data_IF_581715352770
#
_entry.id   IF_581715352770
#
_cell.length_a   1.000
_cell.length_b   1.000
_cell.length_c   1.000
_cell.angle_alpha   90.00
_cell.angle_beta   90.00
_cell.angle_gamma   90.00
#
_symmetry.space_group_name_H-M   'P 1'
#
loop_
_entity.id
_entity.type
_entity.pdbx_description
1 polymer ?
#
# COMPACT_ATOMS: atom_id res chain seq x y z
N UNK A 1 -16.67 21.69 -29.29
CA UNK A 1 -16.91 19.77 -29.89
C UNK A 1 -15.36 19.56 -29.40
N UNK A 2 -15.80 18.49 -28.20
CA UNK A 2 -14.81 18.17 -27.02
C UNK A 2 -13.54 17.03 -27.34
N UNK A 3 -12.82 17.86 -27.05
CA UNK A 3 -11.54 17.12 -27.05
C UNK A 3 -11.30 16.38 -25.84
N UNK A 4 -11.51 15.17 -26.39
CA UNK A 4 -10.90 13.63 -25.32
C UNK A 4 -9.45 13.51 -25.24
N UNK A 5 -9.74 13.53 -23.56
CA UNK A 5 -8.47 13.51 -23.26
C UNK A 5 -7.92 11.81 -23.09
N UNK A 6 -6.47 11.83 -23.84
CA UNK A 6 -5.82 10.38 -23.91
C UNK A 6 -5.54 10.02 -22.58
N UNK A 7 -5.93 8.99 -21.73
CA UNK A 7 -5.68 8.47 -20.81
C UNK A 7 -4.59 7.80 -20.75
N UNK A 8 -3.34 8.36 -19.87
CA UNK A 8 -1.85 7.57 -19.69
C UNK A 8 -2.15 6.36 -19.41
N UNK A 9 -1.92 4.77 -20.18
CA UNK A 9 -1.89 3.53 -19.53
C UNK A 9 0.50 3.49 -19.23
N UNK A 10 0.35 4.07 -18.30
CA UNK A 10 1.80 3.68 -18.16
C UNK A 10 1.38 2.82 -16.81
N UNK A 11 1.48 1.08 -17.20
CA UNK A 11 2.16 0.29 -16.47
C UNK A 11 3.18 -0.26 -15.96
N UNK A 12 3.48 0.45 -14.58
CA UNK A 12 4.70 0.80 -13.92
C UNK A 12 4.84 -0.57 -13.46
N UNK A 13 5.74 -1.22 -14.28
CA UNK A 13 6.14 -2.79 -13.80
C UNK A 13 7.19 -2.67 -12.85
N UNK A 14 6.85 -3.23 -11.44
CA UNK A 14 7.61 -3.28 -10.29
C UNK A 14 8.38 -4.92 -10.63
N UNK A 15 9.77 -4.96 -10.67
CA UNK A 15 10.19 -6.19 -11.00
C UNK A 15 10.27 -6.82 -8.87
N UNK A 16 8.88 -7.77 -9.42
CA UNK A 16 9.22 -9.02 -8.27
C UNK A 16 10.26 -10.10 -8.06
N UNK A 17 11.25 -10.01 -7.45
CA UNK A 17 12.24 -10.92 -7.36
C UNK A 17 11.69 -12.48 -7.47
N UNK A 18 12.16 -13.42 -8.28
CA UNK A 18 11.83 -14.88 -8.75
C UNK A 18 12.04 -15.91 -6.95
N UNK A 19 10.94 -16.10 -6.76
CA UNK A 19 10.67 -17.31 -6.10
C UNK A 19 9.10 -17.89 -5.82
N UNK A 20 8.88 -18.63 -6.44
CA UNK A 20 7.08 -19.42 -6.71
C UNK A 20 6.10 -18.57 -6.83
N UNK A 21 5.38 -19.13 -7.50
CA UNK A 21 4.52 -19.49 -7.91
C UNK A 21 2.92 -18.88 -7.31
N UNK A 22 2.57 -17.59 -7.75
CA UNK A 22 0.94 -17.19 -7.49
C UNK A 22 -0.08 -17.61 -8.82
N UNK A 23 -0.38 -18.59 -8.92
CA UNK A 23 -1.51 -18.75 -10.18
C UNK A 23 -2.70 -18.95 -9.53
N UNK A 24 -3.64 -17.63 -9.42
CA UNK A 24 -4.79 -17.79 -9.32
C UNK A 24 -5.58 -16.52 -9.60
N UNK A 25 -6.02 -15.49 -10.12
CA UNK A 25 -6.17 -14.32 -10.63
C UNK A 25 -7.21 -13.58 -9.88
N UNK A 26 -6.82 -13.35 -8.56
CA UNK A 26 -7.85 -12.58 -7.63
C UNK A 26 -7.15 -10.93 -8.41
N UNK A 27 -7.17 -10.21 -9.58
CA UNK A 27 -7.37 -8.89 -9.86
C UNK A 27 -8.56 -8.16 -9.85
N UNK A 28 -8.62 -7.80 -7.95
CA UNK A 28 -8.97 -7.00 -7.33
C UNK A 28 -8.13 -5.67 -7.84
N UNK A 29 -8.98 -4.38 -8.58
CA UNK A 29 -8.41 -3.32 -8.46
C UNK A 29 -9.14 -2.60 -7.67
N UNK A 30 -9.12 -3.52 -6.15
CA UNK A 30 -9.96 -3.01 -5.07
C UNK A 30 -9.58 -1.98 -4.44
N UNK A 31 -8.47 -0.97 -4.36
CA UNK A 31 -8.37 0.09 -4.20
C UNK A 31 -9.28 1.58 -4.97
N UNK A 32 -10.16 0.98 -5.42
CA UNK A 32 -11.00 2.01 -6.67
C UNK A 32 -11.87 3.01 -5.83
N UNK A 33 -12.13 2.32 -4.84
CA UNK A 33 -13.42 3.08 -4.32
C UNK A 33 -12.01 4.56 -3.41
N UNK A 34 -11.70 3.94 -2.46
CA UNK A 34 -10.32 4.41 -1.71
C UNK A 34 -9.38 5.06 -2.25
N UNK A 35 -9.12 5.00 -3.57
CA UNK A 35 -8.00 5.70 -4.18
C UNK A 35 -7.56 6.83 -3.91
N UNK A 36 -8.63 7.82 -3.85
CA UNK A 36 -7.88 8.92 -3.67
C UNK A 36 -7.47 9.46 -2.08
N UNK A 37 -8.13 8.49 -1.38
CA UNK A 37 -7.94 8.68 0.33
C UNK A 37 -6.31 8.43 -0.08
N UNK A 38 -6.01 7.01 -0.06
CA UNK A 38 -4.63 6.28 -0.32
C UNK A 38 -3.34 7.44 -0.77
N UNK A 39 -3.91 7.97 -2.08
CA UNK A 39 -3.09 9.02 -3.12
C UNK A 39 -2.70 10.45 -1.91
N UNK A 40 -3.83 10.94 -1.36
CA UNK A 40 -3.66 12.07 -0.72
C UNK A 40 -2.78 11.69 0.55
N UNK A 41 -3.20 10.46 1.43
CA UNK A 41 -2.07 10.16 2.41
C UNK A 41 -0.42 9.95 2.00
N UNK A 42 -0.53 9.08 0.92
CA UNK A 42 1.11 9.01 -0.01
C UNK A 42 1.21 10.19 0.25
N UNK A 43 0.70 11.54 -0.30
CA UNK A 43 1.26 12.72 -0.98
C UNK A 43 1.79 13.20 0.50
N UNK A 44 1.13 13.23 1.26
CA UNK A 44 1.72 13.81 2.39
C UNK A 44 2.85 13.35 3.63
N UNK A 45 3.18 11.66 3.20
CA UNK A 45 3.88 11.16 4.00
C UNK A 45 5.22 11.35 2.63
N UNK A 46 5.25 11.62 1.38
CA UNK A 46 6.30 11.80 0.38
C UNK A 46 6.69 13.44 1.09
N UNK A 47 5.74 14.05 1.95
CA UNK A 47 6.15 15.59 2.20
C UNK A 47 6.89 15.17 3.52
N UNK A 48 6.36 14.52 4.62
CA UNK A 48 6.95 14.05 5.84
C UNK A 48 8.76 13.98 5.57
N UNK A 49 9.08 12.55 4.64
CA UNK A 49 10.22 12.22 4.02
C UNK A 49 11.35 13.66 3.43
N UNK A 50 10.62 14.28 2.61
CA UNK A 50 11.66 15.44 2.61
C UNK A 50 11.57 16.21 3.84
N UNK A 51 10.67 16.30 4.27
CA UNK A 51 11.32 16.69 5.47
C UNK A 51 11.99 16.28 6.23
N UNK A 52 11.93 15.39 6.38
CA UNK A 52 13.42 14.21 6.98
C UNK A 52 14.62 14.54 6.16
N UNK A 53 14.77 14.63 5.29
CA UNK A 53 15.82 14.96 4.12
C UNK A 53 16.59 16.24 4.70
N UNK A 54 15.55 17.39 4.66
CA UNK A 54 16.05 18.27 4.75
C UNK A 54 16.29 18.72 6.60
N UNK A 55 15.82 18.03 7.44
CA UNK A 55 16.44 18.06 8.77
C UNK A 55 17.93 17.61 8.94
N UNK A 56 18.25 16.42 8.05
CA UNK A 56 19.40 16.17 8.11
C UNK A 56 20.44 16.92 7.22
N UNK A 57 20.33 17.49 6.45
CA UNK A 57 21.05 18.65 5.69
C UNK A 57 20.92 19.84 6.49
N UNK A 58 20.02 20.01 7.46
CA UNK A 58 20.49 21.29 8.91
C UNK A 58 21.22 20.93 9.87
N UNK A 59 21.49 19.78 9.86
CA UNK A 59 21.95 18.96 10.61
C UNK A 59 20.85 19.07 12.42
N UNK A 60 19.73 18.52 11.92
CA UNK A 60 19.20 18.92 13.34
C UNK A 60 19.03 17.76 14.38
N UNK A 61 18.73 18.04 15.14
CA UNK A 61 18.95 17.04 16.71
C UNK A 61 18.58 15.56 16.05
N UNK A 62 19.14 14.38 16.28
CA UNK A 62 18.99 13.54 15.81
C UNK A 62 17.99 12.79 16.48
N UNK A 63 17.32 13.09 17.77
CA UNK A 63 16.14 12.77 18.43
C UNK A 63 15.01 13.39 17.31
N UNK A 64 14.99 14.68 17.33
CA UNK A 64 14.08 14.75 16.52
C UNK A 64 13.67 14.24 14.71
N UNK A 65 15.07 14.16 14.10
CA UNK A 65 14.86 13.13 13.27
C UNK A 65 14.25 11.73 13.72
N UNK A 66 14.66 10.88 14.16
CA UNK A 66 14.17 9.65 14.47
C UNK A 66 12.42 9.76 14.95
N UNK A 67 11.87 10.44 15.62
CA UNK A 67 10.70 11.34 15.63
C UNK A 67 9.92 11.23 14.75
N UNK A 68 10.24 11.90 13.48
CA UNK A 68 10.04 12.17 12.37
C UNK A 68 9.82 11.48 11.57
N UNK A 69 10.96 10.04 11.18
CA UNK A 69 11.04 8.52 10.93
C UNK A 69 9.64 8.03 11.59
N UNK A 70 9.28 7.73 12.38
CA UNK A 70 8.55 7.08 13.75
C UNK A 70 6.70 7.20 13.20
N UNK A 71 7.16 8.77 12.77
CA UNK A 71 5.79 9.54 12.56
C UNK A 71 5.42 8.88 10.92
N UNK A 72 6.37 8.99 10.20
CA UNK A 72 6.35 8.70 8.56
C UNK A 72 5.71 7.25 8.66
N UNK A 73 6.88 6.58 9.22
CA UNK A 73 6.72 4.90 9.17
C UNK A 73 5.37 4.35 9.89
N UNK A 74 4.65 5.65 11.16
CA UNK A 74 3.30 5.28 11.44
C UNK A 74 2.07 5.37 10.05
N UNK A 75 2.32 6.48 9.63
CA UNK A 75 1.46 6.92 8.71
C UNK A 75 1.26 5.68 7.06
N UNK A 76 2.83 5.18 6.84
CA UNK A 76 2.61 4.22 6.07
C UNK A 76 2.07 3.18 6.54
N UNK A 77 2.03 2.53 7.83
CA UNK A 77 1.23 1.74 8.39
C UNK A 77 -0.05 1.70 8.24
N UNK A 78 -1.00 2.83 8.26
CA UNK A 78 -1.94 3.31 7.89
C UNK A 78 -2.70 3.55 6.67
N UNK A 79 -1.80 3.53 6.18
CA UNK A 79 -1.83 2.79 4.61
C UNK A 79 -2.27 2.09 4.05
N UNK A 80 -0.98 1.35 4.63
CA UNK A 80 -0.77 -0.99 4.14
C UNK A 80 -2.14 -1.15 4.99
N UNK A 81 -3.14 -0.72 5.93
CA UNK A 81 -3.90 -1.22 6.50
C UNK A 81 -5.22 -0.92 5.50
N UNK A 82 -5.39 0.16 4.79
CA UNK A 82 -6.35 0.46 4.26
C UNK A 82 -6.31 -0.05 2.80
N UNK A 83 -5.23 -0.33 2.43
CA UNK A 83 -4.99 -1.30 1.16
C UNK A 83 -5.46 -2.71 1.46
N UNK A 84 -5.14 -3.40 2.15
CA UNK A 84 -5.24 -4.58 2.91
C UNK A 84 -6.92 -4.90 3.06
N UNK A 85 -7.53 -3.57 3.82
CA UNK A 85 -8.89 -3.74 4.41
C UNK A 85 -9.90 -3.96 2.84
N UNK A 86 -9.39 -2.91 1.68
CA UNK A 86 -10.00 -3.11 0.68
C UNK A 86 -10.36 -4.22 -0.02
N UNK A 87 -8.77 -4.64 -0.03
CA UNK A 87 -8.88 -6.17 -0.66
C UNK A 87 -9.14 -7.30 0.17
N UNK A 88 -9.22 -7.15 1.14
CA UNK A 88 -10.32 -8.36 2.37
C UNK A 88 -11.90 -7.79 1.25
N UNK A 89 -12.28 -6.54 1.05
CA UNK A 89 -13.85 -6.68 1.07
C UNK A 89 -13.92 -7.13 -0.71
N UNK A 90 -12.90 -6.49 -1.63
CA UNK A 90 -12.78 -7.31 -2.92
C UNK A 90 -12.79 -8.21 -2.87
N UNK A 91 -12.08 -9.44 -2.88
CA UNK A 91 -11.51 -10.59 -2.82
C UNK A 91 -12.82 -11.71 -1.74
N UNK A 92 -13.07 -11.27 -0.97
CA UNK A 92 -13.92 -12.00 -0.36
C UNK A 92 -15.22 -12.52 0.36
N UNK A 93 -15.97 -11.11 0.04
CA UNK A 93 -17.70 -10.50 -0.55
C UNK A 93 -17.91 -11.08 -2.12
N UNK A 94 -16.78 -11.23 -3.17
CA UNK A 94 -16.89 -11.16 -4.54
C UNK A 94 -16.27 -13.13 -4.62
N UNK A 95 -16.22 -13.95 -3.37
CA UNK A 95 -15.81 -14.75 -4.11
C UNK A 95 -17.00 -16.39 -3.93
N UNK A 96 -16.58 -17.01 -4.89
CA UNK A 96 -18.11 -18.45 -5.10
C UNK A 96 -18.17 -19.31 -3.67
N UNK A 97 -18.61 -19.09 -2.66
CA UNK A 97 -18.59 -20.40 -1.91
C UNK A 97 -18.28 -21.10 -1.41
N UNK A 98 -17.58 -22.10 -2.65
CA UNK A 98 -16.32 -23.06 -2.62
C UNK A 98 -14.73 -22.77 -2.30
N UNK A 99 -14.79 -21.50 -3.06
CA UNK A 99 -13.64 -20.90 -2.95
C UNK A 99 -13.20 -20.37 -1.83
N UNK A 100 -14.12 -20.00 -0.74
CA UNK A 100 -13.83 -18.94 0.12
C UNK A 100 -12.69 -19.21 1.00
N UNK A 101 -12.67 -20.50 1.62
CA UNK A 101 -11.46 -20.79 2.81
C UNK A 101 -10.05 -20.24 1.90
N UNK A 102 -9.89 -21.04 0.55
CA UNK A 102 -8.50 -20.69 -0.16
C UNK A 102 -8.68 -19.23 -0.47
N UNK A 103 -9.46 -18.35 -0.61
CA UNK A 103 -9.34 -17.04 -0.30
C UNK A 103 -9.27 -16.30 1.04
N UNK A 104 -9.35 -17.09 2.21
CA UNK A 104 -9.51 -16.24 3.53
C UNK A 104 -7.46 -16.72 3.40
N UNK A 105 -6.93 -17.50 3.54
CA UNK A 105 -6.05 -18.58 3.66
C UNK A 105 -5.03 -17.80 2.73
N UNK A 106 -5.17 -17.04 1.61
CA UNK A 106 -4.12 -15.83 0.66
C UNK A 106 -4.28 -14.37 1.66
N UNK A 107 -5.72 -14.32 2.39
CA UNK A 107 -5.27 -13.18 2.72
C UNK A 107 -4.72 -13.06 4.70
N UNK A 108 -5.19 -14.34 5.68
CA UNK A 108 -4.37 -14.61 6.58
C UNK A 108 -3.10 -14.04 5.97
N UNK A 109 -2.40 -15.04 5.06
CA UNK A 109 -0.83 -15.04 4.72
C UNK A 109 -0.40 -13.41 4.75
N UNK A 110 -1.46 -12.40 4.10
CA UNK A 110 -1.08 -11.06 3.22
C UNK A 110 -1.11 -10.78 5.03
N UNK A 111 -2.07 -10.69 6.07
CA UNK A 111 -2.00 -9.94 7.07
C UNK A 111 -0.69 -10.31 7.77
N UNK A 112 -0.40 -11.53 7.82
CA UNK A 112 0.77 -12.07 8.56
C UNK A 112 2.21 -11.42 7.65
N UNK A 113 2.53 -11.08 6.55
CA UNK A 113 3.27 -10.28 5.88
C UNK A 113 3.32 -8.58 6.13
N UNK A 114 2.46 -7.96 5.91
CA UNK A 114 1.94 -7.02 6.85
C UNK A 114 3.08 -6.87 8.19
N UNK A 115 2.07 -7.48 9.44
CA UNK A 115 2.17 -7.43 10.56
C UNK A 115 3.65 -7.73 10.49
N UNK A 116 4.41 -8.66 9.96
CA UNK A 116 6.12 -9.04 10.41
C UNK A 116 6.63 -8.02 9.99
N UNK A 117 6.33 -6.98 8.97
CA UNK A 117 7.22 -6.04 8.39
C UNK A 117 6.79 -4.74 9.26
N UNK A 118 5.72 -4.91 10.40
CA UNK A 118 5.63 -3.90 11.31
C UNK A 118 5.83 -3.74 12.74
N UNK A 119 6.33 -5.24 13.01
CA UNK A 119 6.27 -5.64 14.27
C UNK A 119 8.05 -5.02 14.58
N UNK A 120 9.24 -4.23 14.08
CA UNK A 120 10.43 -4.28 14.13
C UNK A 120 10.63 -2.91 14.70
#
# INVERSE_FOLDING_TARGET
MTTQPTIIKEHSEYPVSDNEQIDAECHSDSYAEDKQKILTRLRRIEGQVRGIARMVEEDKYCIDILTQISASTSSLRSVGLLVLEDHIRGCVVGADPDDQDATLDELNRAIERFVRSVGG
#
